data_IF_171924072259
#
_entry.id   IF_171924072259
#
_cell.length_a   1.000
_cell.length_b   1.000
_cell.length_c   1.000
_cell.angle_alpha   90.00
_cell.angle_beta   90.00
_cell.angle_gamma   90.00
#
_symmetry.space_group_name_H-M   'P 1'
#
loop_
_entity.id
_entity.type
_entity.pdbx_description
1 polymer ?
#
# COMPACT_ATOMS: atom_id res chain seq x y z
N UNK A 1 4.13 0.42 -24.27
CA UNK A 1 3.40 0.91 -23.17
C UNK A 1 3.76 0.43 -21.97
N UNK A 2 4.42 1.21 -21.52
CA UNK A 2 5.37 1.30 -19.73
C UNK A 2 3.91 1.41 -19.01
N UNK A 3 3.89 -0.01 -18.06
CA UNK A 3 2.68 0.19 -16.91
C UNK A 3 3.57 0.70 -15.93
N UNK A 4 2.90 1.78 -15.54
CA UNK A 4 3.11 2.65 -14.32
C UNK A 4 3.37 1.64 -13.30
N UNK A 5 4.07 0.58 -13.06
CA UNK A 5 4.15 -0.14 -11.94
C UNK A 5 4.12 0.11 -10.25
N UNK A 6 2.71 -0.30 -10.34
CA UNK A 6 2.78 0.42 -8.19
C UNK A 6 3.85 -0.15 -7.63
N UNK A 7 5.03 0.13 -6.80
CA UNK A 7 6.15 0.07 -6.35
C UNK A 7 5.52 0.47 -4.99
N UNK A 8 6.44 0.03 -3.38
CA UNK A 8 6.30 0.35 -2.18
C UNK A 8 7.49 2.01 -2.58
N UNK A 9 6.98 3.17 -2.48
CA UNK A 9 7.84 4.13 -2.32
C UNK A 9 8.76 4.33 -0.96
N UNK A 10 7.93 3.92 0.55
CA UNK A 10 7.96 4.05 1.71
C UNK A 10 7.61 2.69 2.89
N UNK A 11 8.72 2.31 3.65
CA UNK A 11 8.24 1.65 4.62
C UNK A 11 7.91 2.24 5.88
N UNK A 12 6.72 1.82 5.77
CA UNK A 12 6.18 2.93 7.22
C UNK A 12 6.13 2.50 8.52
N UNK A 13 6.68 2.51 9.41
CA UNK A 13 6.79 2.36 10.96
C UNK A 13 5.91 2.67 12.37
N UNK A 14 5.44 2.49 12.77
CA UNK A 14 4.60 3.20 13.80
C UNK A 14 5.45 3.66 14.68
N UNK A 15 4.76 5.14 15.59
CA UNK A 15 5.88 5.80 16.35
C UNK A 15 5.97 4.95 17.49
N UNK A 16 7.67 4.61 18.02
CA UNK A 16 8.48 3.96 18.80
C UNK A 16 9.29 4.39 19.36
N UNK A 17 9.42 4.71 20.59
CA UNK A 17 10.51 5.37 21.12
C UNK A 17 11.91 4.68 21.44
N UNK A 18 11.67 3.26 21.20
CA UNK A 18 12.72 2.34 20.92
C UNK A 18 13.32 2.04 19.30
N UNK A 19 12.74 2.82 18.75
CA UNK A 19 12.74 2.09 17.11
C UNK A 19 14.09 2.76 17.05
N UNK A 20 14.58 1.50 16.70
CA UNK A 20 16.07 1.89 15.24
C UNK A 20 15.99 1.69 13.76
N UNK A 21 16.98 2.90 13.57
CA UNK A 21 17.04 2.74 12.29
C UNK A 21 17.85 1.50 11.60
N UNK A 22 18.69 1.55 12.40
CA UNK A 22 19.63 0.05 12.06
C UNK A 22 19.03 -1.18 11.91
N UNK A 23 18.02 -1.41 12.40
CA UNK A 23 17.51 -2.71 12.81
C UNK A 23 15.76 -2.20 13.20
N UNK A 24 15.24 -1.54 12.06
CA UNK A 24 13.81 -1.24 12.07
C UNK A 24 13.00 -2.23 11.95
N UNK A 25 13.46 -3.75 11.93
CA UNK A 25 12.27 -4.51 12.21
C UNK A 25 10.92 -4.73 10.83
N UNK A 26 9.94 -5.48 11.00
CA UNK A 26 9.15 -5.61 10.05
C UNK A 26 8.40 -4.34 9.85
N UNK A 27 8.02 -3.91 8.93
CA UNK A 27 7.18 -2.55 8.69
C UNK A 27 5.49 -2.57 8.74
N UNK A 28 4.88 -1.45 9.14
CA UNK A 28 3.45 -1.50 9.73
C UNK A 28 2.54 -1.88 8.32
N UNK A 29 3.22 -1.14 7.43
CA UNK A 29 2.51 -1.26 5.84
C UNK A 29 3.29 -0.35 4.82
N UNK A 30 2.95 -0.98 3.93
CA UNK A 30 4.15 -0.33 2.73
C UNK A 30 3.31 0.99 1.98
N UNK A 31 3.84 2.27 1.66
CA UNK A 31 3.15 3.33 0.99
C UNK A 31 3.60 2.96 -0.35
N UNK A 32 2.83 3.53 -0.89
CA UNK A 32 2.66 3.16 -2.93
C UNK A 32 2.26 4.19 -2.89
N UNK A 33 3.50 5.36 -3.85
CA UNK A 33 2.50 6.55 -4.30
C UNK A 33 1.79 6.46 -5.68
N UNK A 34 0.76 6.55 -6.07
CA UNK A 34 0.03 6.99 -7.35
C UNK A 34 0.14 8.19 -8.15
N UNK A 35 0.86 7.88 -9.21
CA UNK A 35 1.53 9.32 -9.83
C UNK A 35 0.14 9.98 -10.57
N UNK A 36 -0.80 9.72 -11.08
CA UNK A 36 -1.49 10.12 -12.18
C UNK A 36 -3.09 9.79 -12.23
N UNK A 37 -3.29 8.56 -12.27
CA UNK A 37 -4.68 7.29 -11.75
C UNK A 37 -4.64 6.80 -10.59
N UNK A 38 -5.90 6.71 -9.94
CA UNK A 38 -6.10 5.38 -9.23
C UNK A 38 -5.55 3.74 -9.92
N UNK A 39 -5.22 3.21 -8.92
CA UNK A 39 -4.93 2.14 -9.45
C UNK A 39 -6.42 1.03 -9.84
N UNK A 40 -6.06 0.46 -11.08
CA UNK A 40 -7.04 -0.79 -11.36
C UNK A 40 -6.84 -1.71 -10.01
N UNK A 41 -8.42 -2.81 -10.02
CA UNK A 41 -8.49 -4.00 -9.17
C UNK A 41 -7.56 -4.61 -9.60
N UNK A 42 -7.39 -4.90 -10.70
CA UNK A 42 -6.31 -6.44 -11.09
C UNK A 42 -4.68 -5.69 -11.48
N UNK A 43 -4.22 -4.61 -10.90
CA UNK A 43 -3.21 -4.19 -11.07
C UNK A 43 -3.00 -4.05 -8.87
N UNK A 44 -3.84 -3.56 -8.33
CA UNK A 44 -3.92 -4.22 -6.77
C UNK A 44 -3.44 -5.44 -6.58
N UNK A 45 -4.90 -5.82 -6.75
CA UNK A 45 -4.47 -7.62 -6.61
C UNK A 45 -3.15 -8.33 -7.15
N UNK A 46 -2.57 -7.38 -8.03
CA UNK A 46 -1.38 -8.49 -8.15
C UNK A 46 0.23 -7.82 -7.46
N UNK A 47 0.03 -6.77 -6.99
CA UNK A 47 0.72 -5.88 -6.09
C UNK A 47 0.59 -6.24 -5.08
N UNK A 48 -0.58 -6.71 -4.37
CA UNK A 48 -0.70 -7.65 -2.90
C UNK A 48 -0.10 -8.62 -2.91
N UNK A 49 -0.23 -9.67 -4.01
CA UNK A 49 0.69 -10.80 -4.06
C UNK A 49 2.03 -11.02 -3.67
N UNK A 50 2.82 -9.80 -4.43
CA UNK A 50 4.08 -9.36 -4.41
C UNK A 50 4.74 -9.67 -3.18
N UNK A 51 4.41 -8.70 -2.31
CA UNK A 51 4.46 -7.64 -1.06
C UNK A 51 4.63 -9.07 0.22
N UNK A 52 4.70 -10.14 0.06
CA UNK A 52 4.93 -11.46 1.47
C UNK A 52 3.80 -11.09 2.25
N UNK A 53 2.52 -10.31 2.24
CA UNK A 53 1.67 -10.39 3.54
C UNK A 53 1.95 -9.03 3.83
N UNK A 54 3.18 -8.56 3.83
CA UNK A 54 3.00 -6.73 4.91
C UNK A 54 1.94 -6.28 4.01
N UNK A 55 1.06 -5.16 4.81
CA UNK A 55 -0.36 -4.43 4.62
C UNK A 55 0.15 -3.45 3.58
N UNK A 56 -0.36 -3.36 2.54
CA UNK A 56 -0.55 -2.29 1.28
C UNK A 56 -1.44 -0.97 1.61
N UNK A 57 -0.91 0.07 1.60
CA UNK A 57 -0.92 1.62 1.32
C UNK A 57 -0.94 2.50 0.01
N UNK A 58 -2.00 3.46 -0.26
CA UNK A 58 -1.99 3.54 -1.97
C UNK A 58 -2.00 5.26 -1.20
N UNK A 59 -1.17 6.33 -1.51
CA UNK A 59 -0.83 7.16 -1.30
C UNK A 59 -1.22 8.13 -3.19
N UNK A 60 -2.17 9.29 -2.77
CA UNK A 60 -2.92 9.75 -4.65
C UNK A 60 -2.62 11.04 -3.63
N UNK A 61 -1.96 12.30 -4.43
CA UNK A 61 -1.58 13.44 -4.13
C UNK A 61 -2.43 14.43 -5.31
N UNK A 62 -3.36 15.17 -4.73
CA UNK A 62 -3.99 15.64 -6.26
C UNK A 62 -4.05 17.32 -6.20
N UNK A 63 -3.76 17.93 -6.43
CA UNK A 63 -3.72 19.55 -6.08
C UNK A 63 -3.09 19.60 -4.99
N UNK A 64 -2.43 19.22 -4.68
CA UNK A 64 -1.99 20.03 -3.04
C UNK A 64 -2.56 18.76 -2.29
N UNK A 65 -3.94 18.01 -2.47
CA UNK A 65 -4.30 17.36 -1.30
C UNK A 65 -3.78 15.94 -1.04
N UNK A 66 -3.50 15.55 -0.24
CA UNK A 66 -2.69 14.04 0.20
C UNK A 66 -4.12 13.13 0.58
N UNK A 67 -4.30 11.91 -0.29
CA UNK A 67 -4.97 10.80 0.66
C UNK A 67 -4.29 9.90 0.52
N UNK A 68 -4.70 8.84 1.89
CA UNK A 68 -4.11 7.60 1.71
C UNK A 68 -5.42 6.71 1.81
N UNK A 69 -5.35 5.68 0.92
CA UNK A 69 -6.38 4.58 0.71
C UNK A 69 -6.12 3.34 1.27
N UNK A 70 -6.68 2.48 1.47
CA UNK A 70 -6.64 0.96 1.67
C UNK A 70 -8.04 -0.14 1.35
N UNK A 71 -7.32 -0.97 1.15
CA UNK A 71 -8.07 -2.23 0.55
C UNK A 71 -8.34 -3.40 1.28
N UNK A 72 -9.27 -3.74 1.81
CA UNK A 72 -9.80 -4.98 2.64
C UNK A 72 -10.27 -5.89 1.55
N UNK A 73 -9.40 -7.20 1.39
CA UNK A 73 -11.17 -8.23 1.00
C UNK A 73 -11.35 -8.57 2.10
N UNK A 74 -13.03 -9.00 1.57
CA UNK A 74 -13.85 -9.25 2.32
C UNK A 74 -14.56 -10.20 1.92
N UNK A 75 -14.82 -11.59 2.55
CA UNK A 75 -15.64 -12.68 1.95
C UNK A 75 -16.91 -12.37 2.38
N UNK A 76 -17.78 -11.99 1.16
CA UNK A 76 -19.20 -12.24 1.67
C UNK A 76 -19.97 -13.14 2.02
N UNK A 77 -21.12 -13.52 2.66
CA UNK A 77 -21.94 -14.86 3.27
C UNK A 77 -22.13 -15.06 1.91
N UNK A 78 -22.31 -16.56 1.44
CA UNK A 78 -22.89 -17.39 0.69
C UNK A 78 -24.04 -17.43 1.50
N UNK A 79 -25.73 -16.74 0.74
CA UNK A 79 -26.84 -17.45 0.90
C UNK A 79 -26.83 -19.08 0.66
N UNK A 80 -27.74 -19.49 1.55
CA UNK A 80 -28.19 -20.70 1.00
C UNK A 80 -29.09 -21.13 -0.18
#
# INVERSE_FOLDING_TARGET
MHIDEISPSFEVYLPNSKFKKSSPGAPSFLLCLLRNKPPSRIELEMVENNFGGIPLKYCHVDNGRVSFLSFDKVALPRLP
#
